data_IF_346621919418
#
_entry.id   IF_346621919418
#
_cell.length_a   1.000
_cell.length_b   1.000
_cell.length_c   1.000
_cell.angle_alpha   90.00
_cell.angle_beta   90.00
_cell.angle_gamma   90.00
#
_symmetry.space_group_name_H-M   'P 1'
#
loop_
_entity.id
_entity.type
_entity.pdbx_description
1 polymer ?
#
# COMPACT_ATOMS: atom_id res chain seq x y z
N UNK A 1 -21.21 6.50 22.94
CA UNK A 1 -20.97 6.33 21.81
C UNK A 1 -19.85 5.24 21.27
N UNK A 2 -20.84 4.10 20.45
CA UNK A 2 -19.89 2.50 19.96
C UNK A 2 -19.11 3.16 18.94
N UNK A 3 -17.56 3.72 19.09
CA UNK A 3 -16.24 3.72 17.92
C UNK A 3 -17.19 2.74 16.46
N UNK A 4 -17.63 2.99 15.36
CA UNK A 4 -17.36 1.62 14.62
C UNK A 4 -16.13 1.63 13.78
N UNK A 5 -15.61 0.49 14.16
CA UNK A 5 -14.25 0.13 13.66
C UNK A 5 -13.94 0.17 12.56
N UNK A 6 -12.56 1.24 12.60
CA UNK A 6 -12.34 2.12 11.04
C UNK A 6 -11.95 0.77 10.20
N UNK A 7 -12.55 1.10 8.91
CA UNK A 7 -11.96 -0.17 7.93
C UNK A 7 -10.36 0.11 7.70
N UNK A 8 -9.83 0.80 7.88
CA UNK A 8 -7.94 1.07 7.83
C UNK A 8 -7.92 -0.63 7.61
N UNK A 9 -7.83 -1.33 9.27
CA UNK A 9 -7.08 -2.00 9.38
C UNK A 9 -7.44 -3.32 8.27
N UNK A 10 -8.32 -3.55 8.23
CA UNK A 10 -8.36 -4.76 6.85
C UNK A 10 -8.08 -4.50 5.85
N UNK A 11 -8.08 -3.33 4.84
CA UNK A 11 -7.45 -3.10 4.14
C UNK A 11 -6.10 -2.49 4.07
N UNK A 12 -5.64 -2.34 5.48
CA UNK A 12 -3.86 -2.27 5.59
C UNK A 12 -3.27 -3.43 6.04
N UNK A 13 -4.04 -4.67 6.39
CA UNK A 13 -4.03 -5.98 6.40
C UNK A 13 -3.22 -6.68 4.95
N UNK A 14 -4.45 -6.64 4.67
CA UNK A 14 -4.87 -7.14 2.80
C UNK A 14 -3.37 -6.77 1.96
N UNK A 15 -3.32 -5.29 2.23
CA UNK A 15 -2.42 -4.66 1.30
C UNK A 15 -0.66 -5.02 1.66
N UNK A 16 -0.50 -5.32 3.03
CA UNK A 16 0.51 -5.87 3.20
C UNK A 16 0.75 -6.84 2.80
N UNK A 17 -0.37 -7.80 3.21
CA UNK A 17 -0.14 -9.44 2.30
C UNK A 17 0.17 -8.95 0.77
N UNK A 18 -0.12 -8.12 0.07
CA UNK A 18 0.16 -7.99 -1.60
C UNK A 18 1.41 -7.49 -1.33
N UNK A 19 2.38 -6.46 -0.71
CA UNK A 19 3.61 -6.19 -0.73
C UNK A 19 4.14 -7.34 -0.26
N UNK A 20 3.84 -8.14 0.98
CA UNK A 20 5.12 -9.71 0.79
C UNK A 20 4.68 -10.91 -0.32
N UNK A 21 3.91 -10.80 -1.14
CA UNK A 21 3.69 -11.33 -2.06
C UNK A 21 4.19 -10.78 -2.86
N UNK A 22 4.93 -9.58 -3.35
CA UNK A 22 6.01 -8.89 -4.42
C UNK A 22 4.89 -8.16 -5.59
N UNK A 23 2.95 -8.36 -4.81
CA UNK A 23 2.43 -7.94 -5.89
C UNK A 23 2.17 -6.17 -5.59
N UNK A 24 3.06 -5.61 -6.03
CA UNK A 24 3.13 -4.31 -5.21
C UNK A 24 2.27 -3.35 -6.11
N UNK A 25 1.82 -3.27 -7.62
CA UNK A 25 0.69 -2.34 -8.30
C UNK A 25 -0.70 -2.42 -6.78
N UNK A 26 -0.78 -3.89 -6.74
CA UNK A 26 -2.16 -4.10 -6.15
C UNK A 26 -2.02 -3.67 -4.77
N UNK A 27 -0.68 -3.78 -4.06
CA UNK A 27 -0.33 -3.23 -2.89
C UNK A 27 -0.86 -1.71 -2.60
N UNK A 28 0.20 -1.14 -3.43
CA UNK A 28 -0.69 0.35 -3.40
C UNK A 28 -1.72 0.99 -3.76
N UNK A 29 -2.40 -0.22 -4.42
CA UNK A 29 -4.15 0.12 -4.43
C UNK A 29 -4.76 -0.26 -2.99
N UNK A 30 -4.29 -1.49 -2.72
CA UNK A 30 -4.80 -1.59 -1.12
C UNK A 30 -4.25 -0.54 -0.19
N UNK A 31 -2.98 0.19 -0.30
CA UNK A 31 -2.77 1.07 0.41
C UNK A 31 -3.52 2.55 0.33
N UNK A 32 -3.88 2.85 -0.87
CA UNK A 32 -4.59 4.00 -0.85
C UNK A 32 -5.92 4.07 -0.09
N UNK A 33 -6.70 2.37 -0.50
CA UNK A 33 -7.93 2.32 -0.22
C UNK A 33 -7.37 2.58 1.21
N UNK A 34 -6.57 1.70 2.12
CA UNK A 34 -6.60 2.31 3.57
C UNK A 34 -6.66 3.58 4.12
N UNK A 35 -5.99 4.52 3.08
CA UNK A 35 -5.67 5.65 3.55
C UNK A 35 -6.94 6.67 3.51
N UNK A 36 -7.45 6.19 2.30
CA UNK A 36 -9.31 6.78 2.33
C UNK A 36 -10.25 6.44 3.82
N UNK A 37 -10.02 5.33 3.65
CA UNK A 37 -10.88 4.43 5.20
C UNK A 37 -10.43 4.84 6.37
N UNK A 38 -8.89 5.72 6.53
CA UNK A 38 -8.18 5.75 7.87
C UNK A 38 -8.57 6.75 8.62
N UNK A 39 -9.54 7.44 9.07
CA UNK A 39 -9.87 8.21 10.05
C UNK A 39 -9.02 9.25 10.85
N UNK A 40 -7.79 8.70 11.16
CA UNK A 40 -6.87 9.02 12.05
C UNK A 40 -5.76 9.68 11.00
N UNK A 41 -5.29 10.81 11.23
CA UNK A 41 -4.41 11.57 9.76
C UNK A 41 -2.97 10.90 9.41
N UNK A 42 -2.40 10.15 11.40
CA UNK A 42 -1.31 9.31 10.88
C UNK A 42 -1.60 8.21 10.09
N UNK A 43 -2.28 7.79 10.09
CA UNK A 43 -2.82 6.10 9.21
C UNK A 43 -3.05 6.41 8.22
N UNK A 44 -3.91 7.83 7.45
CA UNK A 44 -4.05 8.37 6.37
C UNK A 44 -2.68 8.40 5.63
N UNK A 45 -1.72 9.33 6.55
CA UNK A 45 -0.22 9.61 6.01
C UNK A 45 0.52 8.52 5.66
N UNK A 46 0.59 7.33 6.34
CA UNK A 46 1.28 6.09 6.13
C UNK A 46 0.68 5.74 5.38
N UNK A 47 -0.27 5.00 5.02
CA UNK A 47 -0.96 4.22 4.38
C UNK A 47 -0.38 4.71 3.13
N UNK A 48 -0.64 6.23 2.86
CA UNK A 48 -0.39 7.17 1.46
C UNK A 48 0.92 7.16 0.78
N UNK A 49 2.02 7.26 2.18
CA UNK A 49 3.24 7.13 1.46
C UNK A 49 3.88 5.67 1.32
N UNK A 50 2.94 4.60 1.84
CA UNK A 50 3.30 3.39 1.50
C UNK A 50 2.71 2.72 -0.06
N UNK A 51 1.68 3.30 -0.49
CA UNK A 51 1.32 3.41 -1.84
C UNK A 51 2.38 4.08 -2.42
N UNK A 52 2.83 4.99 -2.47
CA UNK A 52 3.83 5.69 -3.13
C UNK A 52 5.06 5.07 -3.37
N UNK A 53 5.46 4.30 -2.03
CA UNK A 53 6.82 3.32 -2.33
C UNK A 53 6.12 2.30 -2.88
N UNK A 54 5.07 1.68 -2.79
CA UNK A 54 4.77 0.45 -3.67
C UNK A 54 4.81 0.78 -5.40
N UNK A 55 4.18 2.12 -5.95
CA UNK A 55 4.27 2.43 -7.03
C UNK A 55 5.27 2.58 -7.43
N UNK A 56 6.52 3.32 -7.01
CA UNK A 56 7.62 3.55 -7.32
C UNK A 56 8.92 2.10 -7.18
N UNK A 57 8.48 1.32 -6.46
CA UNK A 57 8.87 0.05 -6.45
C UNK A 57 8.94 -0.50 -7.59
N UNK A 58 7.55 -0.68 -7.78
CA UNK A 58 7.30 -1.66 -9.09
C UNK A 58 7.41 -0.95 -10.29
N UNK A 59 7.51 0.31 -10.63
CA UNK A 59 7.87 0.86 -11.59
C UNK A 59 9.66 0.24 -11.84
N UNK A 60 10.76 0.32 -10.53
CA UNK A 60 11.88 -0.13 -10.87
C UNK A 60 11.68 -1.42 -10.79
N UNK A 61 11.11 -2.39 -10.32
CA UNK A 61 11.04 -4.31 -10.74
C UNK A 61 11.50 -4.32 -12.73
N UNK A 62 9.85 -3.50 -13.02
CA UNK A 62 10.16 -3.70 -13.89
C UNK A 62 11.36 -3.30 -15.24
N UNK A 63 12.12 -2.18 -14.28
CA UNK A 63 13.34 -2.02 -15.40
C UNK A 63 14.91 -3.00 -15.04
N UNK A 64 14.60 -3.63 -14.26
CA UNK A 64 16.01 -4.56 -13.87
C UNK A 64 15.86 -5.70 -15.25
N UNK A 65 16.56 -5.51 -16.14
CA UNK A 65 16.81 -6.05 -17.29
C UNK A 65 18.28 -6.47 -17.01
N UNK A 66 18.96 -7.47 -16.95
CA UNK A 66 20.02 -8.24 -16.65
C UNK A 66 20.50 -8.52 -17.85
N UNK A 67 20.62 -7.11 -19.36
CA UNK A 67 21.53 -7.16 -20.47
C UNK A 67 22.45 -5.91 -20.34
N UNK A 68 23.59 -6.25 -20.15
CA UNK A 68 24.64 -5.83 -20.49
C UNK A 68 26.12 -6.50 -19.96
N UNK A 69 26.39 -7.84 -19.77
CA UNK A 69 27.18 -8.54 -19.69
C UNK A 69 28.72 -8.50 -21.18
#
# INVERSE_FOLDING_TARGET
MKKSPSEYRPFAEHARELERAGFLKDAAFGWQAAAEKAREPINRRWAQARADWCLRWSSRSSQWSPQAA
#
